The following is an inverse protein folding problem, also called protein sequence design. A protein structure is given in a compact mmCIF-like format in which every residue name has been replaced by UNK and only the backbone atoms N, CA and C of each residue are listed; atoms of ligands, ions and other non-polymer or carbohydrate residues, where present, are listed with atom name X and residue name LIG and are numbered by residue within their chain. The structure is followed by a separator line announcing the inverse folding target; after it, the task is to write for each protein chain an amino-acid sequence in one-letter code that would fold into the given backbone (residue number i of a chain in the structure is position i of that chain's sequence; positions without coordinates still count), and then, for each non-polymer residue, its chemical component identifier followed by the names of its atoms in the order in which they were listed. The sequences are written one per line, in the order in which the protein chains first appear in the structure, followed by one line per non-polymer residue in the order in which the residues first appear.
data_IF_866021346206
#
_entry.id   IF_866021346206
#
_cell.length_a   1.000
_cell.length_b   1.000
_cell.length_c   1.000
_cell.angle_alpha   90.00
_cell.angle_beta   90.00
_cell.angle_gamma   90.00
#
_symmetry.space_group_name_H-M   'P 1'
#
loop_
_entity.id
_entity.type
_entity.pdbx_description
1 polymer ?
#
# COMPACT_ATOMS: atom_id res chain seq x y z
N UNK A 1 31.25 -3.29 -20.19
CA UNK A 1 30.44 -3.63 -18.93
C UNK A 1 29.30 -2.91 -18.88
N UNK A 2 28.12 -3.45 -19.80
CA UNK A 2 27.29 -2.58 -20.18
C UNK A 2 25.95 -2.77 -19.15
N UNK A 3 25.28 -0.90 -19.27
CA UNK A 3 24.82 -0.56 -18.09
C UNK A 3 23.15 -1.05 -18.20
N UNK A 4 22.94 -2.32 -17.79
CA UNK A 4 21.60 -2.36 -18.00
C UNK A 4 20.54 -1.98 -16.76
N UNK A 5 20.33 -0.43 -17.22
CA UNK A 5 19.09 -0.10 -16.89
C UNK A 5 18.26 -0.55 -17.29
N UNK A 6 17.75 -1.71 -16.87
CA UNK A 6 16.72 -2.57 -16.94
C UNK A 6 15.42 -1.15 -16.04
N UNK A 7 14.57 -0.77 -17.26
CA UNK A 7 13.82 0.37 -16.85
C UNK A 7 12.77 -1.06 -15.91
N UNK A 8 12.63 -0.98 -14.69
CA UNK A 8 11.54 -2.07 -14.11
C UNK A 8 10.26 -2.07 -14.55
N UNK A 9 9.63 -2.88 -15.36
CA UNK A 9 7.91 -2.21 -15.45
C UNK A 9 7.12 -2.76 -14.47
N UNK A 10 7.65 -2.72 -13.34
CA UNK A 10 7.23 -3.03 -12.14
C UNK A 10 6.26 -2.19 -11.35
N UNK A 11 6.30 -1.15 -11.26
CA UNK A 11 5.38 0.14 -10.31
C UNK A 11 3.92 -0.41 -10.86
N UNK A 12 3.61 -0.85 -11.60
CA UNK A 12 2.01 -1.04 -12.42
C UNK A 12 1.89 -2.50 -11.99
N UNK A 13 2.42 -3.58 -11.28
CA UNK A 13 2.18 -4.90 -10.54
C UNK A 13 1.92 -5.03 -9.21
N UNK A 14 2.34 -3.73 -8.56
CA UNK A 14 1.92 -3.54 -7.26
C UNK A 14 0.61 -2.98 -6.73
N UNK A 15 -0.09 -2.70 -7.37
CA UNK A 15 -1.69 -2.63 -7.49
C UNK A 15 -2.22 -3.44 -7.18
N UNK A 16 -2.65 -3.34 -5.76
CA UNK A 16 -3.85 -4.59 -5.80
C UNK A 16 -5.02 -3.99 -5.60
N UNK A 17 -5.94 -4.21 -6.15
CA UNK A 17 -7.69 -4.19 -6.32
C UNK A 17 -8.01 -3.78 -4.91
N UNK A 18 -9.12 -2.58 -4.47
CA UNK A 18 -9.34 -2.55 -3.16
C UNK A 18 -11.05 -1.97 -3.47
N UNK A 19 -12.27 -2.87 -2.41
CA UNK A 19 -13.43 -2.03 -3.04
C UNK A 19 -13.97 -0.58 -2.63
N UNK A 20 -12.54 -0.54 -1.32
CA UNK A 20 -12.69 1.15 -0.38
C UNK A 20 -11.73 2.26 -1.37
N UNK A 21 -10.78 1.37 -2.58
CA UNK A 21 -9.99 2.22 -3.64
C UNK A 21 -11.28 4.21 -4.06
N UNK A 22 -9.88 4.99 -3.33
CA UNK A 22 -10.74 6.75 -3.27
C UNK A 22 -12.23 6.84 -2.78
N UNK A 23 -12.12 5.92 -1.56
CA UNK A 23 -13.34 6.36 -0.51
C UNK A 23 -12.70 6.89 0.75
N UNK A 24 -13.71 7.41 1.38
CA UNK A 24 -13.55 7.50 3.06
C UNK A 24 -13.22 6.38 3.46
N UNK A 25 -12.30 6.05 4.47
CA UNK A 25 -12.06 4.70 5.45
C UNK A 25 -11.37 5.13 6.45
N UNK A 26 -11.72 4.31 7.68
CA UNK A 26 -11.20 4.38 8.94
C UNK A 26 -10.16 3.52 8.86
N UNK A 27 -8.69 3.21 9.54
CA UNK A 27 -8.02 2.17 10.26
C UNK A 27 -8.53 1.99 11.31
N UNK A 28 -9.41 0.66 11.88
CA UNK A 28 -10.09 0.48 13.32
C UNK A 28 -8.89 0.76 13.95
N UNK A 29 -7.16 0.12 13.96
CA UNK A 29 -6.50 -0.38 15.04
C UNK A 29 -6.07 1.28 15.58
N UNK A 30 -6.29 2.39 14.36
CA UNK A 30 -5.79 3.55 14.87
C UNK A 30 -6.54 4.78 15.42
N UNK A 31 -7.94 4.45 15.28
CA UNK A 31 -9.15 5.22 14.72
C UNK A 31 -8.80 6.57 14.10
N UNK A 32 -7.57 6.40 12.91
CA UNK A 32 -7.61 7.51 12.30
C UNK A 32 -8.23 7.30 10.82
N UNK A 33 -8.90 8.24 10.35
CA UNK A 33 -9.54 8.49 9.10
C UNK A 33 -8.99 9.31 7.85
N UNK A 34 -9.19 8.74 6.60
CA UNK A 34 -8.98 9.56 4.99
C UNK A 34 -9.30 9.30 4.14
N UNK A 35 -8.85 9.29 3.21
CA UNK A 35 -8.97 8.42 1.59
C UNK A 35 -7.78 7.30 1.09
N UNK A 36 -8.54 6.55 1.44
CA UNK A 36 -7.91 5.01 1.01
C UNK A 36 -7.67 5.79 -0.92
N UNK A 37 -5.71 5.94 -0.90
CA UNK A 37 -5.61 6.21 -2.35
C UNK A 37 -4.88 5.34 -3.20
N UNK A 38 -3.74 4.08 -2.31
CA UNK A 38 -3.92 2.73 -3.02
C UNK A 38 -3.63 1.72 -2.38
N UNK A 39 -4.10 0.78 -2.81
CA UNK A 39 -3.15 -0.77 -1.93
C UNK A 39 -2.06 -1.37 -2.69
N UNK A 40 -0.89 -1.36 -2.01
CA UNK A 40 0.44 -2.25 -2.55
C UNK A 40 0.67 -3.21 -1.95
N UNK A 41 1.05 -4.12 -2.87
CA UNK A 41 2.47 -5.14 -2.93
C UNK A 41 3.07 -5.23 -2.58
N UNK A 42 4.00 -4.76 -0.92
CA UNK A 42 5.05 -4.07 -0.85
C UNK A 42 6.18 -5.15 -0.28
N UNK A 43 7.51 -4.96 -0.64
CA UNK A 43 8.43 -5.51 -0.36
C UNK A 43 8.39 -5.58 1.09
N UNK A 44 9.08 -6.54 2.44
CA UNK A 44 8.96 -6.28 3.48
C UNK A 44 10.34 -6.62 4.04
N UNK A 45 10.79 -8.06 3.32
CA UNK A 45 12.21 -8.59 3.52
C UNK A 45 12.71 -9.42 2.77
N UNK A 46 13.73 -10.38 3.22
CA UNK A 46 13.81 -11.48 2.76
C UNK A 46 13.99 -12.65 4.08
N UNK A 47 13.46 -13.95 3.74
CA UNK A 47 13.82 -14.97 4.66
C UNK A 47 14.19 -16.35 4.01
N UNK A 48 14.94 -16.41 4.35
CA UNK A 48 15.83 -17.88 3.77
C UNK A 48 16.00 -17.88 2.08
N UNK A 49 16.24 -16.67 2.03
CA UNK A 49 16.97 -16.43 0.79
C UNK A 49 15.42 -16.03 -0.35
N UNK A 50 14.49 -16.31 0.22
CA UNK A 50 12.87 -15.18 -0.32
C UNK A 50 12.28 -14.31 -0.14
N UNK A 51 12.46 -13.45 -1.19
CA UNK A 51 11.36 -11.92 -0.79
C UNK A 51 10.25 -12.06 -0.71
N UNK A 52 10.03 -11.58 0.74
CA UNK A 52 8.40 -11.94 1.31
C UNK A 52 7.70 -10.10 0.76
N UNK A 53 6.56 -10.34 1.22
CA UNK A 53 5.55 -9.26 0.63
C UNK A 53 4.47 -9.34 1.86
N UNK A 54 4.19 -7.96 1.61
CA UNK A 54 3.09 -7.84 2.96
C UNK A 54 1.91 -6.85 1.67
N UNK A 55 0.81 -6.93 1.98
CA UNK A 55 -0.18 -5.47 1.42
C UNK A 55 -0.24 -4.44 2.47
N UNK A 56 0.23 -3.08 1.86
CA UNK A 56 0.07 -2.00 2.57
C UNK A 56 -1.56 -1.44 1.74
N UNK A 57 -2.20 -0.85 2.86
CA UNK A 57 -3.09 0.69 2.50
C UNK A 57 -2.41 1.67 2.25
N UNK A 58 -2.35 2.57 1.68
CA UNK A 58 -1.48 4.26 1.51
C UNK A 58 -3.33 4.87 1.81
N UNK A 59 -3.28 5.42 2.92
CA UNK A 59 -4.18 6.27 3.29
C UNK A 59 -3.69 8.10 3.61
N UNK A 60 -4.76 8.72 2.55
CA UNK A 60 -4.20 10.51 3.01
C UNK A 60 -5.72 11.02 3.78
N UNK A 61 -5.10 11.55 5.20
CA UNK A 61 -5.65 11.99 6.04
C UNK A 61 -6.48 13.67 5.17
N UNK A 62 -7.21 14.39 5.96
CA UNK A 62 -8.04 15.78 5.35
C UNK A 62 -6.77 16.98 5.49
N UNK A 63 -5.43 16.64 5.88
CA UNK A 63 -4.31 17.40 5.91
C UNK A 63 -3.45 16.96 5.15
N UNK A 64 -3.59 16.31 4.24
CA UNK A 64 -2.65 15.51 2.77
C UNK A 64 -1.73 14.77 3.69
N UNK A 65 -1.20 14.29 4.78
CA UNK A 65 -0.64 13.38 5.57
C UNK A 65 -0.71 12.12 5.21
N UNK A 66 0.04 11.24 4.66
CA UNK A 66 -0.49 10.23 4.17
C UNK A 66 -0.13 9.17 5.58
N UNK A 67 -0.89 7.80 5.80
CA UNK A 67 -0.33 6.82 6.76
C UNK A 67 -0.52 5.76 6.35
N UNK A 68 -0.02 4.47 6.66
CA UNK A 68 -0.54 3.11 5.63
C UNK A 68 -0.84 2.50 7.19
N UNK A 69 -1.97 1.42 6.76
CA UNK A 69 -2.80 0.71 7.71
C UNK A 69 -2.55 -0.92 6.73
N UNK A 70 -2.73 -1.91 7.40
CA UNK A 70 -2.94 -3.56 7.10
C UNK A 70 -4.75 -3.32 6.07
N UNK A 71 -4.64 -3.83 4.87
CA UNK A 71 -6.22 -3.59 4.35
C UNK A 71 -7.29 -4.24 4.77
N UNK A 72 -7.02 -5.28 5.51
CA UNK A 72 -7.61 -5.63 6.53
C UNK A 72 -7.88 -5.23 7.26
N UNK A 73 -7.67 -4.07 8.16
CA UNK A 73 -8.02 -3.27 9.34
C UNK A 73 -8.65 -2.07 8.55
N UNK A 74 -8.75 -1.61 7.80
CA UNK A 74 -9.62 -0.27 6.86
C UNK A 74 -11.27 -0.69 6.32
N UNK A 75 -11.82 0.06 7.10
CA UNK A 75 -13.53 -0.25 7.05
C UNK A 75 -13.37 1.34 6.61
N UNK A 76 -15.02 1.06 5.74
CA UNK A 76 -15.83 2.75 5.26
C UNK A 76 -15.88 3.57 7.11
N UNK A 77 -15.21 4.68 6.57
CA UNK A 77 -16.20 5.99 8.05
C UNK A 77 -17.47 6.22 7.71
#
# INVERSE_FOLDING_TARGET
MAVREQARPDEAFNHVDHPLLHRQVRDRKTDREGTLMAVLRDPVGTVSGRQQYARTAYIRDDSGVEFTAAPGDVEPA
#
